data_IF_118985156037
#
_entry.id   IF_118985156037
#
_cell.length_a   1.000
_cell.length_b   1.000
_cell.length_c   1.000
_cell.angle_alpha   90.00
_cell.angle_beta   90.00
_cell.angle_gamma   90.00
#
_symmetry.space_group_name_H-M   'P 1'
#
loop_
_entity.id
_entity.type
_entity.pdbx_description
1 polymer ?
#
# COMPACT_ATOMS: atom_id res chain seq x y z
N UNK A 1 11.83 -3.34 -13.19
CA UNK A 1 10.85 -4.43 -12.39
C UNK A 1 9.51 -4.53 -12.35
N UNK A 2 9.83 -2.97 -11.16
CA UNK A 2 8.39 -2.55 -10.94
C UNK A 2 7.17 -1.64 -12.09
N UNK A 3 7.99 -1.66 -13.33
CA UNK A 3 7.25 -1.29 -14.54
C UNK A 3 6.47 -2.58 -15.22
N UNK A 4 6.23 -3.51 -15.17
CA UNK A 4 5.84 -5.05 -15.30
C UNK A 4 4.91 -4.78 -14.28
N UNK A 5 4.64 -4.67 -13.04
CA UNK A 5 3.48 -4.80 -12.08
C UNK A 5 3.01 -3.15 -11.73
N UNK A 6 3.44 -2.18 -12.38
CA UNK A 6 2.71 -1.03 -12.40
C UNK A 6 1.42 -0.62 -12.68
N UNK A 7 1.23 -1.09 -13.94
CA UNK A 7 0.21 -1.05 -14.20
C UNK A 7 -1.62 -1.99 -13.08
N UNK A 8 -1.16 -3.13 -12.67
CA UNK A 8 -2.00 -3.95 -12.13
C UNK A 8 -1.88 -3.35 -10.49
N UNK A 9 -0.63 -2.80 -10.15
CA UNK A 9 -0.05 -1.88 -8.61
C UNK A 9 -1.32 -0.80 -8.66
N UNK A 10 -1.46 0.05 -9.78
CA UNK A 10 -2.02 1.03 -10.03
C UNK A 10 -3.37 0.95 -9.84
N UNK A 11 -4.09 -0.31 -10.38
CA UNK A 11 -5.72 -0.79 -10.62
C UNK A 11 -5.55 -1.17 -9.28
N UNK A 12 -5.24 -1.81 -8.68
CA UNK A 12 -5.57 -2.14 -7.27
C UNK A 12 -5.51 -0.97 -6.55
N UNK A 13 -4.55 -0.21 -6.01
CA UNK A 13 -4.54 0.94 -5.44
C UNK A 13 -6.03 2.09 -6.12
N UNK A 14 -6.35 1.88 -6.89
CA UNK A 14 -7.41 2.79 -7.87
C UNK A 14 -8.90 1.99 -6.38
N UNK A 15 -8.81 1.10 -6.53
CA UNK A 15 -10.04 0.61 -5.72
C UNK A 15 -10.03 0.64 -4.55
N UNK A 16 -8.52 1.18 -3.94
CA UNK A 16 -8.66 1.33 -3.02
C UNK A 16 -8.64 3.21 -2.26
N UNK A 17 -8.27 3.61 -3.05
CA UNK A 17 -8.28 5.17 -3.10
C UNK A 17 -9.14 5.75 -2.15
N UNK A 18 -10.53 6.00 -3.01
CA UNK A 18 -11.78 6.21 -2.47
C UNK A 18 -11.70 6.07 -0.80
N UNK A 19 -11.33 4.74 -0.41
CA UNK A 19 -11.65 4.23 0.92
C UNK A 19 -10.37 5.18 1.80
N UNK A 20 -9.11 4.85 1.19
CA UNK A 20 -8.16 5.65 2.02
C UNK A 20 -8.43 7.12 2.25
N UNK A 21 -9.10 7.65 0.75
CA UNK A 21 -9.45 9.27 0.90
C UNK A 21 -10.38 9.46 1.64
N UNK A 22 -11.52 8.13 1.92
CA UNK A 22 -12.47 8.93 3.17
C UNK A 22 -11.79 8.54 4.51
N UNK A 23 -10.68 7.65 5.02
CA UNK A 23 -9.94 7.61 6.38
C UNK A 23 -8.95 9.17 6.23
N UNK A 24 -9.38 10.16 5.33
CA UNK A 24 -8.32 11.29 5.37
C UNK A 24 -6.57 10.63 4.85
N UNK A 25 -6.29 9.70 3.92
CA UNK A 25 -4.94 9.35 4.15
C UNK A 25 -5.45 9.02 2.45
N UNK A 26 -3.63 8.51 2.06
CA UNK A 26 -3.63 7.56 0.84
C UNK A 26 -2.82 7.19 0.46
N UNK A 27 -2.17 6.40 -0.80
CA UNK A 27 -0.92 5.87 -0.66
C UNK A 27 -0.09 6.12 -2.06
N UNK A 28 1.37 6.17 -2.01
CA UNK A 28 1.75 6.24 -3.21
C UNK A 28 2.69 4.91 -3.50
N UNK A 29 3.30 4.46 -4.49
CA UNK A 29 4.46 3.57 -5.21
C UNK A 29 5.54 3.91 -4.82
N UNK A 30 6.47 3.61 -4.05
CA UNK A 30 7.41 4.01 -4.06
C UNK A 30 8.65 3.18 -4.74
N UNK A 31 8.34 1.69 -4.75
CA UNK A 31 9.35 0.80 -5.09
C UNK A 31 9.10 -0.54 -5.40
N UNK A 32 9.29 -1.45 -5.93
CA UNK A 32 9.09 -2.90 -5.81
C UNK A 32 10.74 -3.48 -5.95
N UNK A 33 10.88 -4.41 -4.34
CA UNK A 33 12.47 -4.91 -4.34
C UNK A 33 12.17 -6.40 -5.13
N UNK A 34 13.49 -6.99 -5.15
CA UNK A 34 13.63 -8.12 -6.02
C UNK A 34 13.28 -9.02 -4.89
N UNK A 35 13.15 -9.04 -3.64
CA UNK A 35 12.33 -10.13 -3.00
C UNK A 35 10.78 -10.27 -3.09
N UNK A 36 10.05 -9.43 -4.35
CA UNK A 36 8.84 -9.38 -4.11
C UNK A 36 8.51 -8.19 -3.25
N UNK A 37 9.04 -7.19 -2.62
CA UNK A 37 8.54 -6.28 -1.34
C UNK A 37 7.26 -4.91 -2.25
N UNK A 38 6.64 -5.01 -1.94
CA UNK A 38 6.15 -3.76 -2.79
C UNK A 38 6.01 -2.70 -1.31
N UNK A 39 7.10 -1.54 -1.99
CA UNK A 39 6.83 -0.63 -0.98
C UNK A 39 6.32 0.79 -1.20
N UNK A 40 5.65 1.22 0.06
CA UNK A 40 4.45 1.95 -0.41
C UNK A 40 5.07 3.09 0.62
N UNK A 41 4.34 4.62 0.30
CA UNK A 41 4.65 5.58 1.48
C UNK A 41 2.81 5.71 1.82
N UNK A 42 2.38 5.40 2.85
CA UNK A 42 1.25 6.36 3.14
C UNK A 42 0.77 7.57 3.63
N UNK A 43 0.48 8.65 2.26
CA UNK A 43 0.41 9.95 2.79
C UNK A 43 -0.84 10.51 3.32
N UNK A 44 -1.06 11.61 4.57
CA UNK A 44 -2.32 12.18 4.76
C UNK A 44 -2.17 12.09 6.39
N UNK A 45 -3.31 12.18 6.92
CA UNK A 45 -3.35 12.65 8.89
C UNK A 45 -3.56 11.96 9.61
N UNK A 46 -3.16 10.27 8.76
CA UNK A 46 -3.79 9.02 10.19
C UNK A 46 -2.29 8.70 10.02
N UNK A 47 -1.36 9.36 10.39
CA UNK A 47 -0.29 9.31 10.88
C UNK A 47 -0.19 9.44 12.30
N UNK A 48 -1.19 9.72 12.92
CA UNK A 48 -1.46 10.04 14.25
C UNK A 48 -2.20 9.26 15.20
N UNK A 49 -2.82 8.12 14.41
CA UNK A 49 -3.14 6.99 15.11
C UNK A 49 -2.56 5.41 14.57
N UNK A 50 -1.96 5.43 15.63
CA UNK A 50 -1.15 3.87 15.33
C UNK A 50 -2.07 2.82 14.99
N UNK A 51 -3.02 2.84 15.91
CA UNK A 51 -3.81 1.55 15.58
C UNK A 51 -4.54 1.66 14.66
N UNK A 52 -5.05 2.38 13.59
CA UNK A 52 -5.70 2.36 11.98
C UNK A 52 -4.76 2.09 11.32
N UNK A 53 -2.89 2.15 11.31
CA UNK A 53 -2.56 2.13 10.23
C UNK A 53 -2.04 0.48 9.68
N UNK A 54 -2.45 0.20 11.32
CA UNK A 54 -2.16 -1.58 10.95
C UNK A 54 -3.58 -2.35 10.02
N UNK A 55 -4.37 -1.93 10.49
CA UNK A 55 -5.59 -2.25 9.60
C UNK A 55 -5.86 -1.80 7.81
N UNK A 56 -5.34 0.19 8.08
CA UNK A 56 -4.80 0.09 6.70
C UNK A 56 -4.17 -0.57 5.72
N UNK A 57 -2.72 -0.79 6.47
CA UNK A 57 -1.51 -1.83 5.75
C UNK A 57 -2.30 -2.98 5.37
N UNK A 58 -2.87 -3.83 5.89
CA UNK A 58 -3.46 -4.65 6.03
C UNK A 58 -4.54 -4.98 4.63
N UNK A 59 -5.31 -4.11 4.49
CA UNK A 59 -6.32 -3.70 3.46
C UNK A 59 -5.41 -3.28 2.39
N UNK A 60 -4.81 -2.72 2.13
CA UNK A 60 -3.53 -2.34 1.03
C UNK A 60 -3.10 -3.86 0.63
N UNK A 61 -2.59 -4.64 1.38
CA UNK A 61 -1.91 -5.57 0.96
C UNK A 61 -2.75 -6.74 0.59
N UNK A 62 -3.73 -6.76 1.02
CA UNK A 62 -4.85 -8.01 0.67
C UNK A 62 -5.25 -7.28 -0.83
N UNK A 63 -5.55 -5.77 -0.88
CA UNK A 63 -5.84 -5.76 -2.46
C UNK A 63 -4.71 -5.75 -3.15
N UNK A 64 -3.49 -6.02 -3.05
CA UNK A 64 -2.42 -5.69 -3.82
C UNK A 64 -1.97 -7.30 -4.21
N UNK A 65 -2.04 -7.88 -3.59
CA UNK A 65 -2.05 -9.44 -3.24
C UNK A 65 -3.35 -10.50 -3.84
N UNK A 66 -4.56 -9.68 -3.72
CA UNK A 66 -5.47 -10.06 -4.84
C UNK A 66 -5.03 -10.28 -6.08
N UNK A 67 -4.53 -8.14 -6.73
CA UNK A 67 -4.56 -8.24 -8.22
C UNK A 67 -3.29 -8.84 -8.47
N UNK A 68 -2.47 -9.08 -7.71
CA UNK A 68 -0.64 -9.38 -8.15
C UNK A 68 -0.31 -10.40 -6.79
N UNK A 69 -0.48 -11.62 -7.32
CA UNK A 69 -0.25 -12.67 -6.21
C UNK A 69 1.41 -13.07 -5.88
N UNK A 70 1.97 -12.89 -6.83
CA UNK A 70 3.27 -12.75 -7.21
C UNK A 70 3.81 -12.09 -6.48
N UNK A 71 3.29 -10.71 -5.39
CA UNK A 71 4.07 -9.78 -4.24
C UNK A 71 3.73 -10.64 -3.05
N UNK A 72 4.73 -10.73 -2.57
CA UNK A 72 5.52 -11.59 -0.91
C UNK A 72 4.59 -10.89 -0.06
N UNK A 73 5.26 -9.32 0.30
CA UNK A 73 4.86 -8.47 1.37
C UNK A 73 4.54 -6.82 0.65
N UNK A 74 3.53 -6.21 1.25
CA UNK A 74 3.62 -5.38 1.45
C UNK A 74 4.44 -4.06 2.51
N UNK A 75 5.20 -3.19 2.07
CA UNK A 75 5.46 -2.14 3.54
C UNK A 75 5.68 -0.73 3.02
N UNK A 76 5.17 -0.39 4.04
CA UNK A 76 5.10 1.17 3.94
C UNK A 76 6.13 1.81 4.76
N UNK A 77 6.45 2.53 3.82
CA UNK A 77 8.17 3.10 4.59
C UNK A 77 7.95 4.23 5.33
N UNK A 78 6.83 4.70 5.48
CA UNK A 78 6.98 5.92 6.37
C UNK A 78 5.67 5.46 7.41
N UNK A 79 5.58 4.60 7.79
CA UNK A 79 4.73 3.98 9.35
C UNK A 79 5.84 3.26 10.05
N UNK A 80 5.99 4.27 10.97
CA UNK A 80 7.10 3.50 12.26
C UNK A 80 6.34 3.07 12.90
N UNK A 81 5.85 1.17 12.97
CA UNK A 81 5.25 -0.03 13.27
C UNK A 81 6.20 0.17 15.19
N UNK A 82 6.07 0.99 15.81
CA UNK A 82 6.18 1.31 17.23
C UNK A 82 5.74 -0.13 17.78
#
# INVERSE_FOLDING_TARGET
>A
MLDQYKEQIEMALDTIRPYLEADGGNVKVIGLTEEMVLQLELTGTCSSCPMSTMTLKAGVEEAIKKAIPEISKVEAVNVEVA
#
